data_IF_251599330420
#
_entry.id   IF_251599330420
#
_cell.length_a   1.000
_cell.length_b   1.000
_cell.length_c   1.000
_cell.angle_alpha   90.00
_cell.angle_beta   90.00
_cell.angle_gamma   90.00
#
_symmetry.space_group_name_H-M   'P 1'
#
loop_
_entity.id
_entity.type
_entity.pdbx_description
1 polymer ?
#
# COMPACT_ATOMS: atom_id res chain seq x y z
N UNK A 1 -0.19 11.53 23.03
CA UNK A 1 -0.57 10.88 21.91
C UNK A 1 0.33 9.33 21.87
N UNK A 2 -0.71 8.69 20.90
CA UNK A 2 0.17 7.05 20.74
C UNK A 2 1.13 7.38 19.64
N UNK A 3 2.41 6.92 19.35
CA UNK A 3 3.05 7.39 18.23
C UNK A 3 2.10 6.21 17.06
N UNK A 4 2.21 6.77 16.01
CA UNK A 4 1.73 5.78 15.06
C UNK A 4 2.83 4.59 14.03
N UNK A 5 2.14 3.02 13.99
CA UNK A 5 2.95 2.13 13.55
C UNK A 5 3.75 2.61 12.01
N UNK A 6 4.18 1.68 11.68
CA UNK A 6 5.26 2.27 10.22
C UNK A 6 5.26 0.78 9.33
N UNK A 7 4.81 1.21 8.47
CA UNK A 7 4.81 0.00 7.60
C UNK A 7 6.57 0.53 6.68
N UNK A 8 6.50 -0.66 6.42
CA UNK A 8 7.81 -0.15 5.16
C UNK A 8 7.45 -0.46 4.08
N UNK A 9 8.04 0.36 3.08
CA UNK A 9 7.84 0.10 1.78
C UNK A 9 9.45 0.08 0.87
N UNK A 10 10.57 -0.38 1.13
CA UNK A 10 11.81 -0.75 0.38
C UNK A 10 12.04 -1.92 -0.58
N UNK A 11 10.83 -2.67 -0.31
CA UNK A 11 10.95 -4.01 -0.85
C UNK A 11 9.89 -3.83 -2.16
N UNK A 12 8.87 -2.94 -2.48
CA UNK A 12 8.05 -2.98 -3.27
C UNK A 12 8.26 -1.76 -3.63
N UNK A 13 8.02 -0.69 -3.37
CA UNK A 13 7.59 0.98 -4.19
C UNK A 13 8.85 1.48 -3.79
N UNK A 14 9.89 1.65 -3.30
CA UNK A 14 11.47 2.41 -2.77
C UNK A 14 12.09 1.77 -4.28
N UNK A 15 11.76 0.26 -4.53
CA UNK A 15 12.64 -0.48 -5.35
C UNK A 15 12.31 -0.33 -6.72
N UNK A 16 10.68 -0.01 -6.76
CA UNK A 16 9.70 0.39 -8.06
C UNK A 16 10.32 1.54 -8.27
N UNK A 17 10.40 2.68 -7.66
CA UNK A 17 11.08 3.82 -7.45
C UNK A 17 12.28 3.89 -8.21
N UNK A 18 13.26 3.51 -7.29
CA UNK A 18 14.95 3.66 -7.61
C UNK A 18 15.00 3.07 -8.78
N UNK A 19 15.00 1.44 -9.58
CA UNK A 19 15.72 1.23 -9.81
C UNK A 19 14.56 0.26 -10.84
N UNK A 20 13.55 0.95 -11.39
CA UNK A 20 12.25 0.08 -12.22
C UNK A 20 12.01 -1.43 -11.59
N UNK A 21 11.93 -1.68 -10.53
CA UNK A 21 11.47 -2.85 -9.59
C UNK A 21 12.53 -3.78 -10.17
N UNK A 22 14.16 -3.80 -10.16
CA UNK A 22 14.66 -4.52 -10.95
C UNK A 22 15.85 -5.21 -9.64
N UNK A 23 15.04 -5.19 -8.22
CA UNK A 23 15.83 -5.69 -7.40
C UNK A 23 15.70 -7.57 -7.20
N UNK A 24 16.51 -8.11 -7.21
CA UNK A 24 16.72 -9.78 -7.43
C UNK A 24 16.24 -10.19 -6.04
N UNK A 25 15.72 -11.13 -6.09
CA UNK A 25 15.49 -11.78 -4.67
C UNK A 25 16.57 -12.25 -4.19
N UNK A 26 17.97 -12.40 -4.70
CA UNK A 26 19.27 -12.44 -4.24
C UNK A 26 19.51 -11.13 -3.16
N UNK A 27 19.37 -10.06 -3.84
CA UNK A 27 19.62 -8.81 -3.12
C UNK A 27 18.62 -8.67 -1.92
N UNK A 28 17.75 -9.38 -1.74
CA UNK A 28 16.56 -9.04 -1.18
C UNK A 28 17.22 -9.89 0.36
N UNK A 29 17.25 -11.03 0.26
CA UNK A 29 17.39 -12.65 1.13
C UNK A 29 18.32 -12.04 2.05
N UNK A 30 19.81 -11.31 2.11
CA UNK A 30 20.12 -11.37 3.13
C UNK A 30 19.80 -10.17 4.29
N UNK A 31 19.37 -9.31 3.92
CA UNK A 31 18.84 -8.49 5.16
C UNK A 31 16.95 -8.84 5.22
N UNK A 32 16.33 -9.62 4.91
CA UNK A 32 15.40 -9.84 5.38
C UNK A 32 15.29 -10.30 6.51
N UNK A 33 15.99 -10.72 7.62
CA UNK A 33 15.93 -11.13 8.90
C UNK A 33 16.39 -10.02 10.19
N UNK A 34 17.05 -8.93 9.35
CA UNK A 34 17.45 -7.53 9.57
C UNK A 34 16.04 -6.75 9.51
N UNK A 35 15.06 -7.14 8.45
CA UNK A 35 14.55 -5.62 8.05
C UNK A 35 12.81 -6.31 9.37
N UNK A 36 12.99 -7.72 9.56
CA UNK A 36 12.19 -8.73 10.34
C UNK A 36 12.06 -7.83 11.90
N UNK A 37 13.46 -7.88 12.46
CA UNK A 37 13.78 -7.46 14.10
C UNK A 37 13.53 -5.82 14.02
N UNK A 38 13.27 -4.85 13.25
CA UNK A 38 13.20 -3.62 13.11
C UNK A 38 12.21 -3.13 14.00
N UNK A 39 11.05 -4.05 14.38
CA UNK A 39 9.55 -3.82 14.38
C UNK A 39 8.56 -2.62 13.97
N UNK A 40 8.56 -3.29 12.68
CA UNK A 40 7.56 -2.53 11.67
C UNK A 40 6.32 -3.40 11.90
N UNK A 41 5.19 -2.95 11.58
CA UNK A 41 3.48 -3.22 11.40
C UNK A 41 4.06 -3.79 10.34
N UNK A 42 3.92 -3.92 9.35
CA UNK A 42 4.39 -4.52 7.78
C UNK A 42 5.16 -4.16 6.85
N UNK A 43 5.69 -5.44 5.88
CA UNK A 43 6.52 -5.03 5.00
C UNK A 43 5.82 -5.09 3.62
N UNK A 44 5.50 -3.70 2.66
CA UNK A 44 5.21 -4.04 1.53
C UNK A 44 6.00 -4.65 0.87
N UNK A 45 5.83 -5.81 0.37
CA UNK A 45 6.79 -6.49 -0.68
C UNK A 45 6.17 -7.06 -1.95
N UNK A 46 5.24 -6.98 -2.06
CA UNK A 46 4.70 -7.21 -3.72
C UNK A 46 3.85 -6.78 -3.76
N UNK A 47 3.50 -6.62 -5.56
CA UNK A 47 2.77 -6.06 -6.03
C UNK A 47 2.53 -6.64 -7.75
N UNK A 48 1.45 -5.70 -8.55
CA UNK A 48 1.58 -6.09 -9.84
C UNK A 48 2.95 -5.71 -10.62
N UNK A 49 3.60 -4.65 -9.98
CA UNK A 49 4.73 -4.24 -10.99
C UNK A 49 6.03 -5.25 -10.65
N UNK A 50 6.00 -5.81 -9.39
CA UNK A 50 7.25 -6.82 -8.82
C UNK A 50 6.84 -7.99 -9.49
N UNK A 51 5.34 -8.61 -9.71
CA UNK A 51 4.92 -9.75 -10.67
C UNK A 51 5.36 -9.74 -11.89
N UNK A 52 4.93 -8.61 -12.53
CA UNK A 52 4.94 -8.53 -13.59
C UNK A 52 6.71 -8.29 -13.95
N UNK A 53 7.47 -7.46 -13.46
CA UNK A 53 8.94 -7.72 -13.01
C UNK A 53 9.89 -8.82 -13.43
N UNK A 54 9.31 -9.78 -12.40
CA UNK A 54 10.39 -11.16 -11.82
C UNK A 54 10.24 -11.90 -13.65
N UNK A 55 8.82 -11.62 -13.96
CA UNK A 55 8.22 -12.51 -15.57
C UNK A 55 9.14 -11.78 -16.54
N UNK A 56 9.41 -10.87 -16.48
CA UNK A 56 9.75 -10.29 -17.74
C UNK A 56 11.08 -9.84 -17.66
N UNK A 57 11.95 -9.81 -16.95
CA UNK A 57 12.92 -8.97 -16.61
C UNK A 57 14.09 -9.80 -15.81
N UNK A 58 13.15 -10.17 -14.44
CA UNK A 58 14.30 -10.83 -13.59
C UNK A 58 14.67 -12.57 -13.90
N UNK A 59 13.47 -13.38 -14.59
CA UNK A 59 13.95 -14.15 -15.10
C UNK A 59 13.72 -15.48 -13.54
N UNK A 60 12.57 -14.60 -12.84
CA UNK A 60 12.13 -15.04 -11.33
C UNK A 60 10.71 -15.78 -11.16
N UNK A 61 10.07 -16.98 -10.71
CA UNK A 61 8.70 -17.00 -10.25
C UNK A 61 8.40 -16.03 -8.99
N UNK A 62 7.52 -15.56 -9.01
CA UNK A 62 6.88 -14.18 -8.45
C UNK A 62 6.59 -15.03 -7.75
N UNK A 63 6.12 -16.11 -6.96
CA UNK A 63 5.01 -17.00 -5.96
C UNK A 63 6.66 -17.23 -5.48
N UNK A 64 7.50 -18.01 -6.02
CA UNK A 64 8.61 -18.29 -5.03
C UNK A 64 9.28 -17.52 -4.00
N UNK A 65 9.37 -16.03 -5.00
CA UNK A 65 10.30 -14.94 -4.22
C UNK A 65 8.96 -14.54 -3.22
N UNK A 66 7.89 -14.61 -3.12
CA UNK A 66 6.91 -14.79 -1.91
C UNK A 66 6.66 -15.42 -1.00
N UNK A 67 7.02 -16.81 -1.02
CA UNK A 67 7.64 -17.86 -0.37
C UNK A 67 9.22 -17.88 0.70
N UNK A 68 10.00 -17.50 -0.31
CA UNK A 68 11.21 -17.05 0.32
C UNK A 68 11.26 -15.97 1.48
N UNK A 69 10.77 -15.09 1.28
CA UNK A 69 10.27 -13.48 1.85
C UNK A 69 10.14 -14.38 3.11
N UNK A 70 8.49 -15.15 3.06
CA UNK A 70 8.03 -15.05 4.36
C UNK A 70 8.43 -16.67 5.18
N UNK A 71 9.32 -17.34 4.43
CA UNK A 71 10.23 -18.34 5.49
C UNK A 71 11.54 -17.61 6.18
N UNK A 72 11.34 -16.04 5.66
CA UNK A 72 12.59 -15.63 6.13
C UNK A 72 12.02 -14.44 7.36
N UNK A 73 10.89 -13.46 6.93
CA UNK A 73 9.92 -13.18 8.18
C UNK A 73 9.10 -13.55 9.14
N UNK A 74 9.12 -13.95 10.08
CA UNK A 74 8.42 -14.49 11.10
C UNK A 74 7.85 -13.60 12.12
N UNK A 75 8.10 -11.91 12.43
CA UNK A 75 7.36 -11.47 13.46
C UNK A 75 6.55 -10.28 12.68
N UNK A 76 7.27 -9.53 11.52
CA UNK A 76 6.49 -8.69 10.61
C UNK A 76 5.50 -9.17 9.53
N UNK A 77 4.32 -8.42 9.17
CA UNK A 77 3.43 -8.67 8.47
C UNK A 77 3.99 -8.64 7.11
N UNK A 78 3.52 -9.31 6.03
CA UNK A 78 3.59 -9.28 4.93
C UNK A 78 2.28 -8.73 4.23
N UNK A 79 2.81 -7.71 3.21
CA UNK A 79 1.44 -6.60 2.64
C UNK A 79 1.90 -6.78 1.23
N UNK A 80 0.61 -6.67 0.40
CA UNK A 80 0.86 -6.73 -0.81
C UNK A 80 -0.07 -5.28 -1.64
N UNK A 81 0.36 -4.31 -2.59
CA UNK A 81 -0.28 -3.50 -3.44
C UNK A 81 -1.40 -4.44 -4.18
N UNK A 82 -2.36 -4.13 -3.96
CA UNK A 82 -3.65 -4.94 -5.20
C UNK A 82 -4.14 -3.96 -6.06
N UNK A 83 -4.88 -4.40 -7.07
CA UNK A 83 -5.38 -3.40 -8.04
C UNK A 83 -6.98 -3.60 -8.11
N UNK A 84 -7.62 -4.04 -6.86
CA UNK A 84 -9.12 -4.50 -7.52
C UNK A 84 -8.94 -5.49 -8.01
N UNK A 85 -10.05 -5.40 -9.19
CA UNK A 85 -10.35 -7.03 -9.77
C UNK A 85 -9.30 -6.88 -11.04
N UNK A 86 -8.74 -5.90 -10.87
CA UNK A 86 -7.78 -6.35 -11.77
C UNK A 86 -6.17 -7.11 -11.37
N UNK A 87 -6.09 -6.95 -10.06
CA UNK A 87 -5.37 -7.92 -9.31
C UNK A 87 -3.46 -7.04 -9.70
N UNK A 88 -2.80 -8.01 -10.36
CA UNK A 88 -1.88 -7.73 -10.66
C UNK A 88 -1.49 -7.36 -11.84
N UNK A 89 -2.69 -7.17 -12.55
CA UNK A 89 -3.26 -6.82 -14.32
C UNK A 89 -3.58 -5.53 -14.31
N UNK A 90 -3.66 -5.24 -15.77
CA UNK A 90 -4.32 -3.73 -16.35
C UNK A 90 -5.67 -4.27 -17.07
N UNK A 91 -5.95 -5.17 -16.82
CA UNK A 91 -7.39 -5.16 -17.04
C UNK A 91 -8.48 -5.99 -15.93
N UNK A 92 -9.57 -6.09 -15.89
CA UNK A 92 -10.57 -6.71 -15.06
C UNK A 92 -10.68 -8.39 -15.50
N UNK A 93 -10.47 -8.60 -14.31
CA UNK A 93 -10.41 -10.57 -14.01
C UNK A 93 -11.86 -10.86 -13.74
N UNK A 94 -12.33 -12.49 -13.87
CA UNK A 94 -13.73 -12.77 -13.20
C UNK A 94 -13.33 -12.92 -11.93
N UNK A 95 -14.40 -13.14 -11.58
CA UNK A 95 -14.50 -13.08 -9.81
C UNK A 95 -13.92 -14.59 -9.25
N UNK A 96 -14.02 -15.53 -9.88
CA UNK A 96 -13.45 -16.92 -9.77
C UNK A 96 -11.82 -16.68 -9.52
N UNK A 97 -11.36 -15.87 -10.88
CA UNK A 97 -9.59 -15.57 -10.83
C UNK A 97 -9.65 -14.67 -10.08
N UNK A 98 -10.54 -13.93 -8.90
CA UNK A 98 -9.89 -13.04 -8.41
C UNK A 98 -10.28 -13.99 -6.81
N UNK A 99 -10.96 -14.36 -6.78
CA UNK A 99 -10.64 -15.56 -5.46
C UNK A 99 -10.00 -16.81 -5.52
N UNK A 100 -9.65 -16.92 -6.28
CA UNK A 100 -8.67 -17.85 -6.03
C UNK A 100 -6.99 -17.43 -6.53
N UNK A 101 -6.62 -15.84 -6.64
CA UNK A 101 -5.97 -15.41 -6.82
C UNK A 101 -5.23 -15.01 -5.36
N UNK A 102 -6.17 -14.45 -4.29
CA UNK A 102 -6.29 -13.94 -3.25
C UNK A 102 -6.15 -15.03 -2.28
N UNK A 103 -7.12 -15.87 -2.40
CA UNK A 103 -6.85 -17.18 -1.69
C UNK A 103 -5.42 -17.55 -1.71
N UNK A 104 -4.86 -17.70 -2.99
CA UNK A 104 -3.16 -18.29 -3.31
C UNK A 104 -2.51 -17.17 -2.25
N UNK A 105 -2.15 -16.12 -3.04
CA UNK A 105 -1.70 -15.22 -2.03
C UNK A 105 -1.54 -15.09 -0.41
N UNK A 106 -2.59 -15.25 0.08
CA UNK A 106 -3.09 -15.84 1.49
C UNK A 106 -2.59 -17.03 1.72
N UNK A 107 -2.61 -17.80 1.26
CA UNK A 107 -1.99 -19.27 1.48
C UNK A 107 -0.57 -19.17 1.64
N UNK A 108 0.52 -18.77 0.96
CA UNK A 108 1.25 -17.88 0.75
C UNK A 108 2.28 -16.93 1.64
N UNK A 109 1.05 -16.83 2.34
CA UNK A 109 1.87 -15.69 3.18
C UNK A 109 1.54 -14.27 3.01
N UNK A 110 0.92 -13.28 2.52
CA UNK A 110 0.48 -12.41 2.66
C UNK A 110 -0.92 -12.19 3.42
N UNK A 111 -0.16 -11.46 4.35
CA UNK A 111 -1.11 -10.97 6.13
C UNK A 111 -1.95 -9.82 5.66
N UNK A 112 -1.81 -8.93 4.97
CA UNK A 112 -2.28 -7.67 3.95
C UNK A 112 -2.51 -7.17 3.01
N UNK A 113 -4.05 -6.86 2.22
CA UNK A 113 -3.94 -6.71 0.86
C UNK A 113 -4.25 -5.43 0.79
N UNK A 114 -3.23 -4.79 0.63
CA UNK A 114 -3.68 -2.62 0.24
C UNK A 114 -4.44 -2.64 -1.20
N UNK A 115 -5.77 -2.83 -1.07
CA UNK A 115 -6.27 -2.34 -2.36
C UNK A 115 -7.12 -1.68 -2.59
N UNK A 116 -6.41 -1.24 -4.04
CA UNK A 116 -7.03 0.01 -4.51
C UNK A 116 -7.36 0.33 -5.60
N UNK A 117 -8.39 1.28 -6.40
CA UNK A 117 -8.70 1.33 -7.95
C UNK A 117 -7.83 3.17 -8.48
N UNK A 118 -7.16 3.32 -9.16
CA UNK A 118 -6.73 4.52 -9.19
C UNK A 118 -7.43 5.70 -9.82
N UNK A 119 -8.85 5.13 -10.49
CA UNK A 119 -10.25 6.44 -10.61
C UNK A 119 -10.98 6.20 -9.31
N UNK A 120 -10.58 5.77 -8.16
CA UNK A 120 -11.07 5.43 -7.12
C UNK A 120 -13.02 5.06 -6.95
N UNK A 121 -12.88 3.51 -8.20
CA UNK A 121 -14.47 3.18 -7.84
C UNK A 121 -14.37 2.27 -7.39
N UNK A 122 -15.37 2.47 -6.40
CA UNK A 122 -15.60 1.22 -5.26
C UNK A 122 -16.03 -0.19 -5.82
N UNK A 123 -16.78 0.14 -6.94
CA UNK A 123 -17.25 -1.19 -7.21
C UNK A 123 -15.54 -2.16 -7.96
N UNK A 124 -14.82 -1.34 -8.23
CA UNK A 124 -13.68 -2.10 -8.37
C UNK A 124 -12.74 -3.39 -7.52
N UNK A 125 -13.25 -2.69 -6.32
CA UNK A 125 -12.60 -2.71 -4.74
C UNK A 125 -12.82 -3.85 -3.96
N UNK A 126 -14.26 -3.71 -3.64
CA UNK A 126 -15.49 -4.72 -2.88
C UNK A 126 -14.91 -5.74 -2.95
N UNK A 127 -15.55 -6.73 -4.08
CA UNK A 127 -15.22 -8.06 -4.39
C UNK A 127 -13.89 -8.74 -3.31
N UNK A 128 -12.75 -7.82 -3.84
CA UNK A 128 -11.24 -8.24 -3.32
C UNK A 128 -11.24 -7.83 -1.96
N UNK A 129 -12.09 -6.92 -1.50
CA UNK A 129 -12.06 -6.49 0.04
C UNK A 129 -13.07 -8.15 0.94
N UNK A 130 -13.80 -8.41 0.04
CA UNK A 130 -14.66 -9.52 0.53
C UNK A 130 -13.94 -10.52 -0.07
N UNK A 131 -12.93 -11.35 -0.59
CA UNK A 131 -11.99 -12.31 -0.70
C UNK A 131 -10.91 -12.09 0.12
N UNK A 132 -10.71 -11.42 0.87
CA UNK A 132 -9.38 -10.95 1.38
C UNK A 132 -9.82 -11.35 3.27
N UNK A 133 -11.40 -10.93 3.04
CA UNK A 133 -11.70 -10.98 4.86
C UNK A 133 -11.95 -12.43 4.79
N UNK A 134 -12.62 -12.74 3.91
CA UNK A 134 -13.04 -14.93 3.71
C UNK A 134 -11.73 -15.45 3.82
N UNK A 135 -10.77 -14.91 3.50
CA UNK A 135 -9.64 -15.61 4.06
C UNK A 135 -8.58 -15.45 4.98
N UNK A 136 -9.42 -14.70 5.83
CA UNK A 136 -8.69 -14.11 6.80
C UNK A 136 -7.53 -13.41 7.00
N UNK A 137 -7.19 -12.80 5.52
CA UNK A 137 -6.44 -11.83 5.51
C UNK A 137 -6.94 -10.37 6.32
N UNK A 138 -6.29 -9.46 6.30
CA UNK A 138 -6.52 -7.81 6.76
C UNK A 138 -6.76 -7.40 4.99
N UNK A 139 -8.01 -6.81 4.90
CA UNK A 139 -8.11 -5.83 3.95
C UNK A 139 -7.86 -4.57 3.92
N UNK A 140 -6.95 -3.88 3.24
CA UNK A 140 -6.89 -2.09 3.46
C UNK A 140 -7.45 -1.72 2.36
N UNK A 141 -9.13 -0.99 2.41
CA UNK A 141 -9.59 -0.29 1.28
C UNK A 141 -8.82 1.01 0.95
N UNK A 142 -8.51 1.30 -0.19
CA UNK A 142 -7.27 2.42 -0.21
C UNK A 142 -8.04 3.70 -0.96
N UNK A 143 -7.93 4.75 -0.65
CA UNK A 143 -8.03 6.04 -1.25
C UNK A 143 -6.68 6.32 -2.50
N UNK A 144 -7.04 6.60 -4.06
CA UNK A 144 -6.06 7.71 -4.58
C UNK A 144 -6.13 9.10 -4.59
N UNK A 145 -5.24 9.26 -3.52
CA UNK A 145 -6.03 11.13 -2.87
C UNK A 145 -5.37 11.52 -4.60
N UNK A 146 -6.21 12.32 -4.88
CA UNK A 146 -5.49 13.10 -6.05
C UNK A 146 -6.91 14.95 -5.51
N UNK A 147 -6.62 16.28 -6.43
CA UNK A 147 -6.86 17.07 -6.21
C UNK A 147 -7.96 17.52 -7.40
N UNK A 148 -9.42 18.09 -7.46
CA UNK A 148 -10.34 18.35 -8.35
C UNK A 148 -11.48 19.37 -7.71
N UNK A 149 -11.62 20.13 -8.76
CA UNK A 149 -13.20 20.71 -8.19
C UNK A 149 -14.30 19.84 -7.38
N UNK A 150 -14.18 18.03 -8.11
CA UNK A 150 -14.97 17.35 -7.54
C UNK A 150 -14.64 16.76 -6.26
N UNK A 151 -12.92 16.75 -6.12
CA UNK A 151 -12.95 15.43 -4.93
C UNK A 151 -12.10 16.61 -3.55
N UNK A 152 -13.47 16.83 -3.41
CA UNK A 152 -13.19 17.87 -1.78
C UNK A 152 -13.48 16.98 -0.68
N UNK A 153 -13.63 17.73 0.69
CA UNK A 153 -13.90 16.31 1.79
C UNK A 153 -14.64 15.87 1.77
N UNK A 154 -16.04 16.28 1.24
CA UNK A 154 -17.09 15.35 1.96
C UNK A 154 -17.26 14.46 0.13
N UNK A 155 -16.41 14.25 -0.62
CA UNK A 155 -16.15 13.14 -1.71
C UNK A 155 -15.42 12.00 -0.42
N UNK A 156 -13.89 12.72 -0.12
CA UNK A 156 -12.96 12.12 0.53
C UNK A 156 -14.00 11.16 1.77
N UNK A 157 -14.90 11.46 2.38
CA UNK A 157 -15.67 11.19 3.50
C UNK A 157 -16.78 10.19 3.22
N UNK A 158 -17.07 10.36 1.84
CA UNK A 158 -18.10 9.43 2.03
C UNK A 158 -17.48 7.73 1.15
N UNK A 159 -16.32 8.51 0.17
CA UNK A 159 -15.35 6.93 -0.53
C UNK A 159 -14.82 6.56 0.90
N UNK A 160 -14.59 6.99 1.52
CA UNK A 160 -13.98 6.41 3.07
C UNK A 160 -15.20 5.71 3.90
N UNK A 161 -15.97 5.92 4.01
CA UNK A 161 -17.28 5.21 4.34
C UNK A 161 -18.00 3.93 3.78
N UNK A 162 -17.62 4.16 2.39
CA UNK A 162 -18.28 3.00 0.96
C UNK A 162 -17.36 1.98 1.63
N UNK A 163 -15.91 2.28 1.67
CA UNK A 163 -15.02 1.29 2.01
C UNK A 163 -14.74 0.95 2.77
N UNK A 164 -15.23 1.36 4.23
CA UNK A 164 -15.67 0.96 5.69
C UNK A 164 -17.35 -0.06 5.55
N UNK A 165 -17.57 0.31 5.07
CA UNK A 165 -18.90 -0.47 4.55
C UNK A 165 -18.85 -1.77 4.08
N UNK A 166 -18.00 -1.87 2.47
CA UNK A 166 -17.35 -3.07 2.50
C UNK A 166 -16.79 -4.02 2.99
N UNK A 167 -16.72 -3.70 4.43
CA UNK A 167 -15.76 -4.33 5.30
C UNK A 167 -13.85 -4.05 5.40
N UNK A 168 -13.58 -3.37 5.25
CA UNK A 168 -12.37 -3.27 5.09
C UNK A 168 -11.75 -3.08 6.03
N UNK A 169 -10.87 -3.75 6.74
CA UNK A 169 -10.01 -3.65 8.77
C UNK A 169 -9.37 -2.48 8.47
N UNK A 170 -8.87 -1.80 7.48
CA UNK A 170 -8.25 -0.40 7.62
C UNK A 170 -8.43 0.30 6.00
N UNK A 171 -8.10 1.59 6.02
CA UNK A 171 -8.35 2.61 5.60
C UNK A 171 -6.92 3.84 5.25
N UNK A 172 -6.38 3.28 4.02
CA UNK A 172 -5.43 3.53 3.40
C UNK A 172 -5.89 5.07 2.10
N UNK A 173 -4.47 6.16 3.22
CA UNK A 173 -4.78 7.75 1.81
C UNK A 173 -3.16 7.09 1.46
N UNK A 174 -3.30 7.25 -0.40
CA UNK A 174 -2.40 6.78 -1.13
C UNK A 174 -2.18 8.14 -1.53
N UNK A 175 -1.28 9.08 -1.84
CA UNK A 175 -0.94 10.29 -2.29
C UNK A 175 0.09 10.06 -3.15
N UNK A 176 -0.16 9.45 -4.26
CA UNK A 176 0.98 8.95 -5.15
C UNK A 176 2.03 10.44 -6.25
N UNK A 177 1.24 11.67 -6.07
CA UNK A 177 1.87 12.33 -6.42
C UNK A 177 2.03 13.71 -5.68
N UNK A 178 2.30 13.33 -4.35
CA UNK A 178 2.67 14.32 -3.44
C UNK A 178 1.84 15.73 -3.44
N UNK A 179 0.62 15.41 -3.42
CA UNK A 179 -0.37 16.47 -3.38
C UNK A 179 -1.11 16.89 -2.33
N UNK A 180 -1.07 16.45 -1.49
CA UNK A 180 -1.40 16.14 0.22
C UNK A 180 -0.90 17.01 1.03
N UNK A 181 -0.93 18.25 0.98
CA UNK A 181 -0.74 19.50 1.78
C UNK A 181 -0.68 19.24 2.92
N UNK A 182 0.50 19.62 4.17
CA UNK A 182 0.56 19.12 5.63
C UNK A 182 -0.84 19.78 6.43
N UNK A 183 -1.52 20.96 6.03
CA UNK A 183 -2.79 21.43 6.53
C UNK A 183 -3.50 20.60 6.38
N UNK A 184 -4.05 20.40 4.64
CA UNK A 184 -5.27 19.28 4.21
C UNK A 184 -5.34 18.07 5.06
N UNK A 185 -4.17 17.45 5.28
CA UNK A 185 -3.57 15.77 5.67
C UNK A 185 -4.41 16.27 7.23
N UNK A 186 -3.67 17.07 7.90
CA UNK A 186 -4.35 17.55 9.06
C UNK A 186 -5.78 17.29 9.75
N UNK A 187 -6.96 18.13 8.46
CA UNK A 187 -8.00 18.42 8.80
C UNK A 187 -8.50 17.01 8.03
N UNK A 188 -8.20 16.63 7.01
CA UNK A 188 -8.58 15.10 6.23
C UNK A 188 -8.88 14.35 7.30
N UNK A 189 -7.48 13.66 7.88
CA UNK A 189 -7.36 12.63 9.18
C UNK A 189 -8.19 12.85 10.03
N UNK A 190 -7.94 14.12 10.76
CA UNK A 190 -8.91 14.31 11.50
C UNK A 190 -10.54 14.26 11.70
N UNK A 191 -11.20 14.51 10.28
CA UNK A 191 -12.38 14.52 9.92
C UNK A 191 -12.57 12.97 9.95
N UNK A 192 -11.68 11.93 9.06
CA UNK A 192 -11.47 10.55 8.85
C UNK A 192 -12.09 9.89 10.14
N UNK A 193 -11.28 10.52 11.21
CA UNK A 193 -10.85 9.92 12.51
C UNK A 193 -12.43 9.37 13.51
N UNK A 194 -12.78 10.78 13.13
CA UNK A 194 -14.41 10.95 13.78
C UNK A 194 -15.67 10.24 13.13
N UNK A 195 -15.39 10.04 12.12
CA UNK A 195 -16.19 9.06 12.05
C UNK A 195 -16.32 7.87 11.25
N UNK A 196 -14.92 7.32 10.98
CA UNK A 196 -14.53 5.77 11.09
C UNK A 196 -14.09 5.20 12.19
N UNK A 197 -14.53 4.03 12.34
CA UNK A 197 -13.83 3.22 13.12
C UNK A 197 -13.01 2.05 12.96
N UNK A 198 -12.36 2.09 11.63
CA UNK A 198 -11.01 1.70 11.45
C UNK A 198 -10.30 2.07 11.08
N UNK A 199 -8.44 2.12 11.74
CA UNK A 199 -7.44 2.55 11.55
C UNK A 199 -7.16 3.35 9.93
N UNK A 200 -6.73 4.11 10.26
CA UNK A 200 -6.50 5.37 8.96
C UNK A 200 -4.44 4.95 8.86
N UNK A 201 -4.12 4.43 7.44
CA UNK A 201 -3.21 4.78 6.98
C UNK A 201 -2.49 5.95 6.41
N UNK A 202 -1.31 6.53 6.46
CA UNK A 202 -1.11 7.11 5.46
C UNK A 202 0.13 7.07 4.72
N UNK A 203 -0.21 6.92 3.15
CA UNK A 203 1.06 6.73 1.73
C UNK A 203 1.39 8.36 1.32
N UNK A 204 2.50 8.80 1.55
CA UNK A 204 2.38 9.97 0.72
C UNK A 204 4.04 10.03 -0.14
N UNK A 205 4.27 10.34 -1.21
CA UNK A 205 5.20 10.47 -2.13
C UNK A 205 5.78 11.78 -2.08
N UNK A 206 7.41 11.87 -1.93
CA UNK A 206 7.93 13.38 -1.44
C UNK A 206 8.38 14.17 -2.89
N UNK A 207 7.55 13.65 -3.68
CA UNK A 207 7.92 14.51 -4.90
C UNK A 207 7.53 16.31 -4.54
N UNK A 208 6.94 16.47 -4.29
CA UNK A 208 7.08 18.42 -4.00
C UNK A 208 7.93 18.19 -2.87
N UNK A 209 8.63 17.62 -2.37
CA UNK A 209 9.13 17.88 -0.95
C UNK A 209 8.24 18.24 0.60
N UNK A 210 7.17 17.98 0.35
CA UNK A 210 5.96 17.99 1.43
C UNK A 210 5.83 16.89 2.24
N UNK A 211 5.85 15.46 1.88
CA UNK A 211 6.11 13.96 2.53
C UNK A 211 6.50 14.53 4.47
N UNK A 212 7.46 14.87 4.78
CA UNK A 212 7.40 14.98 5.91
C UNK A 212 7.02 15.97 6.69
N UNK A 213 6.65 17.11 6.50
CA UNK A 213 6.00 17.90 7.29
C UNK A 213 4.51 17.36 6.50
N UNK A 214 3.98 16.61 5.54
CA UNK A 214 2.54 16.51 5.70
C UNK A 214 2.32 14.95 6.92
N UNK A 215 3.26 14.21 6.81
CA UNK A 215 3.66 12.85 7.58
C UNK A 215 3.22 13.58 8.84
N UNK A 216 3.88 14.46 9.78
CA UNK A 216 4.32 14.71 11.02
C UNK A 216 2.49 15.75 11.41
N UNK A 217 2.05 15.90 10.12
CA UNK A 217 0.31 16.86 10.83
C UNK A 217 -0.36 15.87 10.65
N UNK A 218 -0.26 14.64 9.80
CA UNK A 218 -1.27 13.12 10.06
C UNK A 218 -0.78 12.92 11.37
N UNK A 219 0.37 12.92 12.39
CA UNK A 219 0.43 12.32 13.11
C UNK A 219 -0.09 13.26 14.89
N UNK A 220 0.02 14.54 13.93
CA UNK A 220 -1.01 15.45 14.64
C UNK A 220 -2.23 15.26 14.77
N UNK A 221 -2.74 14.95 13.94
CA UNK A 221 -4.15 14.59 13.69
C UNK A 221 -4.90 12.93 14.23
N UNK A 222 -3.56 12.03 14.39
CA UNK A 222 -3.87 10.78 15.00
C UNK A 222 -4.21 9.89 14.00
N UNK A 223 -3.26 9.82 13.37
CA UNK A 223 -3.25 8.46 12.31
C UNK A 223 -2.30 7.44 12.48
N UNK A 224 -2.92 6.20 12.36
CA UNK A 224 -2.53 5.01 13.57
C UNK A 224 -1.51 4.62 12.25
N UNK A 225 -1.23 4.33 11.52
CA UNK A 225 0.19 4.04 10.04
C UNK A 225 0.49 5.14 9.64
N UNK A 226 1.99 5.23 9.14
CA UNK A 226 2.25 5.75 8.22
C UNK A 226 3.19 4.54 7.35
N UNK A 227 3.74 5.09 5.80
CA UNK A 227 4.34 4.52 5.18
C UNK A 227 5.49 5.16 5.18
N UNK A 228 7.01 4.32 4.92
CA UNK A 228 8.27 4.96 5.12
C UNK A 228 8.98 3.94 4.31
N UNK A 229 10.02 4.44 3.54
CA UNK A 229 11.20 3.55 3.28
C UNK A 229 12.46 4.29 3.34
N UNK A 230 13.55 3.27 3.56
CA UNK A 230 14.78 3.38 4.17
C UNK A 230 15.18 4.72 3.24
N UNK A 231 15.57 5.75 4.35
CA UNK A 231 15.92 7.17 3.74
C UNK A 231 16.66 7.40 2.28
N UNK A 232 17.46 6.56 2.11
CA UNK A 232 18.11 6.73 0.50
C UNK A 232 17.03 6.33 -0.43
N UNK A 233 15.88 5.60 -0.45
CA UNK A 233 14.95 5.23 -1.55
C UNK A 233 13.98 6.23 -1.65
N UNK A 234 13.55 7.22 -0.37
CA UNK A 234 12.57 8.29 -0.71
C UNK A 234 12.52 9.59 -0.27
N UNK A 235 13.23 10.04 0.79
CA UNK A 235 13.57 11.27 1.09
C UNK A 235 14.65 11.90 0.30
N UNK A 236 15.24 11.74 -0.74
CA UNK A 236 15.97 12.22 -1.75
C UNK A 236 15.98 12.53 -2.94
N UNK A 237 15.11 11.11 -3.55
CA UNK A 237 15.36 10.60 -4.99
C UNK A 237 14.02 10.39 -5.73
N UNK A 238 13.14 10.64 -5.01
CA UNK A 238 11.64 10.69 -5.86
C UNK A 238 11.96 12.23 -7.09
N UNK A 239 11.92 11.38 -8.06
CA UNK A 239 11.79 11.09 -9.15
C UNK A 239 11.76 9.93 -9.21
N UNK A 240 10.34 9.57 -9.75
CA UNK A 240 10.17 8.17 -9.69
C UNK A 240 10.98 7.90 -11.59
N UNK A 241 11.33 6.80 -12.19
CA UNK A 241 12.06 6.69 -13.57
C UNK A 241 11.05 7.20 -14.60
N UNK A 242 9.56 7.29 -13.86
CA UNK A 242 8.43 7.74 -14.30
C UNK A 242 8.25 9.45 -14.67
N UNK A 243 8.64 9.98 -13.76
CA UNK A 243 8.80 11.13 -13.48
C UNK A 243 10.40 12.02 -14.35
N UNK A 244 10.79 11.09 -14.73
CA UNK A 244 11.93 11.78 -15.36
C UNK A 244 11.73 12.17 -17.12
N UNK A 245 10.88 12.13 -17.25
CA UNK A 245 10.34 12.47 -19.25
C UNK A 245 9.73 13.67 -18.80
#
# INVERSE_FOLDING_TARGET
>A
MKYPSITELVLRDGQQSLIATRMRLSDITPILSKLDNVGFSSLEMWGGATYDCCLRFLNEDPWERLKVIKSNIKNTQLQMLLRGKNLVGYKKYDETVIDLFINKSSENGIDIFRIFDALNDINNIVYSIECANKYNANSQGTISYTTSPVHNEKYWLKLAKDIEDAGAKSLGIKDMAGLLKPKTAYNLIKKLKRNLSIPIHLHTHATTGLSDATNYKAYEAGVDNIDTSISSCLLYTSPSPRDAT
#
